data_IF_363657826964
#
_entry.id   IF_363657826964
#
_cell.length_a   1.000
_cell.length_b   1.000
_cell.length_c   1.000
_cell.angle_alpha   90.00
_cell.angle_beta   90.00
_cell.angle_gamma   90.00
#
_symmetry.space_group_name_H-M   'P 1'
#
loop_
_entity.id
_entity.type
_entity.pdbx_description
1 polymer ?
#
# COMPACT_ATOMS: atom_id res chain seq x y z
N UNK A 1 -2.18 12.83 1.58
CA UNK A 1 -2.01 12.34 2.77
C UNK A 1 -1.21 10.97 3.19
N UNK A 2 -2.19 9.83 2.45
CA UNK A 2 -1.83 8.66 2.57
C UNK A 2 -0.75 7.99 1.91
N UNK A 3 0.22 8.58 0.63
CA UNK A 3 1.58 8.07 -0.03
C UNK A 3 2.14 8.64 1.24
N UNK A 4 2.33 10.02 1.96
CA UNK A 4 3.36 10.46 2.64
C UNK A 4 3.50 9.35 3.70
N UNK A 5 2.26 9.09 4.52
CA UNK A 5 2.49 8.23 5.47
C UNK A 5 2.44 6.93 5.24
N UNK A 6 2.61 6.22 4.20
CA UNK A 6 3.05 5.06 3.58
C UNK A 6 4.40 4.99 3.89
N UNK A 7 5.18 6.26 3.00
CA UNK A 7 6.75 6.49 3.19
C UNK A 7 7.20 6.55 4.37
N UNK A 8 6.94 7.16 5.20
CA UNK A 8 6.83 6.90 6.58
C UNK A 8 7.07 5.70 7.42
N UNK A 9 6.01 5.05 6.74
CA UNK A 9 5.86 3.32 7.75
C UNK A 9 6.61 2.39 6.62
N UNK A 10 7.17 2.60 5.73
CA UNK A 10 8.25 1.83 5.32
C UNK A 10 9.51 1.99 5.60
N UNK A 11 9.80 3.13 6.07
CA UNK A 11 11.29 3.72 6.20
C UNK A 11 10.97 3.40 7.78
N UNK A 12 10.43 3.03 8.49
CA UNK A 12 10.72 2.86 10.11
C UNK A 12 10.11 1.30 10.49
N UNK A 13 9.03 0.73 9.92
CA UNK A 13 8.72 -0.71 10.19
C UNK A 13 9.21 -1.69 8.95
N UNK A 14 9.61 -1.21 7.64
CA UNK A 14 10.02 -2.14 6.44
C UNK A 14 8.77 -2.05 5.69
N UNK A 15 9.53 -2.42 4.04
CA UNK A 15 8.02 -2.84 3.39
C UNK A 15 7.82 -3.72 3.35
N UNK A 16 7.73 -5.01 4.28
CA UNK A 16 6.79 -6.01 4.66
C UNK A 16 6.11 -5.92 5.64
N UNK A 17 6.36 -4.28 6.99
CA UNK A 17 5.73 -4.69 7.59
C UNK A 17 4.18 -4.80 7.53
N UNK A 18 3.30 -5.48 7.92
CA UNK A 18 2.03 -5.68 8.58
C UNK A 18 1.33 -4.32 8.52
N UNK A 19 1.64 -3.35 9.49
CA UNK A 19 0.90 -1.80 9.19
C UNK A 19 1.50 -1.17 7.99
N UNK A 20 2.54 -1.62 7.47
CA UNK A 20 3.45 -0.66 5.92
C UNK A 20 2.15 -1.01 4.70
N UNK A 21 1.68 -2.82 4.82
CA UNK A 21 1.04 -3.50 4.09
C UNK A 21 -0.31 -2.93 4.31
N UNK A 22 -0.96 -2.42 5.11
CA UNK A 22 -2.42 -1.89 5.58
C UNK A 22 -2.35 -1.09 5.09
N UNK A 23 -1.31 0.04 4.94
CA UNK A 23 -1.59 1.58 4.45
C UNK A 23 -1.61 1.03 3.13
N UNK A 24 -0.37 0.01 2.10
CA UNK A 24 -1.05 -0.38 0.74
C UNK A 24 -2.25 -0.40 0.44
N UNK A 25 -2.45 -1.31 0.77
CA UNK A 25 -3.87 -1.74 0.93
C UNK A 25 -5.29 -0.52 1.07
N UNK A 26 -5.13 0.05 1.71
CA UNK A 26 -5.89 1.55 2.07
C UNK A 26 -5.65 2.35 1.05
N UNK A 27 -4.29 3.09 0.39
CA UNK A 27 -3.73 3.67 -0.62
C UNK A 27 -4.44 2.59 -1.94
N UNK A 28 -4.49 1.58 -2.14
CA UNK A 28 -4.96 0.87 -3.33
C UNK A 28 -6.74 0.95 -3.47
N UNK A 29 -7.13 0.82 -2.41
CA UNK A 29 -9.23 1.16 -2.20
C UNK A 29 -9.34 2.41 -2.50
N UNK A 30 -8.64 3.45 -2.44
CA UNK A 30 -8.90 5.16 -2.46
C UNK A 30 -8.43 5.25 -4.08
N UNK A 31 -7.50 4.72 -4.37
CA UNK A 31 -7.09 4.60 -6.24
C UNK A 31 -8.52 3.89 -7.18
N UNK A 32 -9.06 3.02 -6.76
CA UNK A 32 -10.33 2.39 -7.53
C UNK A 32 -11.50 2.87 -7.34
N UNK A 33 -11.69 4.06 -5.97
CA UNK A 33 -12.92 4.94 -6.04
C UNK A 33 -12.54 6.15 -6.27
N UNK A 34 -10.87 6.43 -7.41
CA UNK A 34 -10.99 7.61 -7.86
C UNK A 34 -10.56 7.21 -9.78
N UNK A 35 -11.18 5.64 -10.11
CA UNK A 35 -10.60 5.44 -11.06
C UNK A 35 -9.71 4.77 -11.42
N UNK A 36 -8.98 4.90 -11.07
CA UNK A 36 -6.90 5.12 -10.70
C UNK A 36 -7.08 3.27 -11.11
N UNK A 37 -7.40 2.54 -12.19
CA UNK A 37 -7.47 1.39 -11.51
C UNK A 37 -6.37 0.57 -11.18
N UNK A 38 -5.07 1.03 -12.45
CA UNK A 38 -3.48 0.63 -13.17
C UNK A 38 -2.59 0.57 -11.32
N UNK A 39 -2.88 2.03 -10.68
CA UNK A 39 -2.49 2.56 -9.91
C UNK A 39 -2.80 1.53 -8.19
N UNK A 40 -4.02 1.53 -8.42
CA UNK A 40 -4.82 0.72 -7.54
C UNK A 40 -4.18 -0.82 -7.46
N UNK A 41 -4.30 -1.95 -9.13
CA UNK A 41 -3.66 -3.31 -8.77
C UNK A 41 -2.20 -3.06 -8.24
N UNK A 42 -1.40 -2.15 -8.53
CA UNK A 42 0.08 -2.18 -8.14
C UNK A 42 0.25 -1.92 -6.78
N UNK A 43 -0.68 -1.14 -6.24
CA UNK A 43 -0.53 -1.00 -4.43
C UNK A 43 -1.06 -2.43 -3.83
N UNK A 44 -2.16 -2.91 -4.50
CA UNK A 44 -2.67 -4.23 -4.19
C UNK A 44 -1.75 -5.37 -4.27
N UNK A 45 -0.99 -5.39 -5.68
CA UNK A 45 0.02 -6.50 -5.73
C UNK A 45 1.07 -6.62 -4.77
N UNK A 46 1.76 -4.99 -4.12
CA UNK A 46 2.69 -4.74 -3.63
C UNK A 46 2.46 -5.34 -2.12
N UNK A 47 1.19 -5.16 -1.41
CA UNK A 47 0.00 -5.28 -0.23
C UNK A 47 0.46 -7.17 -0.02
N UNK A 48 0.07 -7.82 -1.11
CA UNK A 48 0.13 -9.39 -1.43
C UNK A 48 1.40 -9.59 -1.16
N UNK A 49 2.12 -9.55 -1.94
CA UNK A 49 3.32 -9.97 -2.12
C UNK A 49 4.20 -9.67 -0.52
N UNK A 50 4.19 -8.90 0.34
CA UNK A 50 4.60 -8.62 1.41
C UNK A 50 3.64 -9.62 2.60
N UNK A 51 2.24 -9.93 2.08
CA UNK A 51 1.69 -10.80 2.92
C UNK A 51 2.36 -12.67 2.58
N UNK A 52 2.95 -12.69 1.77
CA UNK A 52 3.06 -14.46 1.12
C UNK A 52 4.62 -14.57 1.61
N UNK A 53 5.24 -13.05 1.86
CA UNK A 53 6.66 -13.42 2.58
C UNK A 53 6.93 -13.97 3.96
#
# INVERSE_FOLDING_TARGET
>A
MHRRALEGRENVLGRDHHDTLGGCKNLAILLQYQGKYGESETMHRRALEGREN
#
